data_IF_527925849670
#
_entry.id   IF_527925849670
#
_cell.length_a   1.000
_cell.length_b   1.000
_cell.length_c   1.000
_cell.angle_alpha   90.00
_cell.angle_beta   90.00
_cell.angle_gamma   90.00
#
_symmetry.space_group_name_H-M   'P 1'
#
loop_
_entity.id
_entity.type
_entity.pdbx_description
1 polymer ?
#
# COMPACT_ATOMS: atom_id res chain seq x y z
N UNK A 1 -14.25 14.63 61.59
CA UNK A 1 -15.90 14.65 60.70
C UNK A 1 -15.18 13.62 59.58
N UNK A 2 -15.33 12.51 59.75
CA UNK A 2 -16.06 11.55 59.45
C UNK A 2 -16.36 11.06 58.07
N UNK A 3 -16.65 10.21 57.45
CA UNK A 3 -16.47 8.59 57.90
C UNK A 3 -16.09 7.75 56.30
N UNK A 4 -15.56 6.87 56.05
CA UNK A 4 -15.58 6.11 54.78
C UNK A 4 -16.82 5.03 54.89
N UNK A 5 -17.54 4.58 53.95
CA UNK A 5 -17.18 3.18 53.55
C UNK A 5 -16.73 3.03 52.31
N UNK A 6 -16.30 1.98 51.19
CA UNK A 6 -16.03 0.47 51.01
C UNK A 6 -17.65 -0.11 50.42
N UNK A 7 -16.94 -0.70 49.02
CA UNK A 7 -17.87 -2.03 47.96
C UNK A 7 -17.44 -1.94 46.50
N UNK A 8 -16.60 -2.79 46.36
CA UNK A 8 -16.93 -4.07 45.73
C UNK A 8 -18.07 -4.36 45.05
N UNK A 9 -17.43 -4.20 43.52
CA UNK A 9 -18.05 -6.00 43.08
C UNK A 9 -17.77 -5.88 41.29
N UNK A 10 -16.82 -7.40 40.50
CA UNK A 10 -16.93 -8.03 40.15
C UNK A 10 -17.38 -7.91 38.65
N UNK A 11 -16.11 -8.08 37.83
CA UNK A 11 -15.81 -9.81 37.15
C UNK A 11 -17.01 -10.35 36.57
N UNK A 12 -16.75 -9.85 35.15
CA UNK A 12 -17.00 -11.57 33.79
C UNK A 12 -18.80 -11.22 33.77
N UNK A 13 -19.17 -12.20 32.50
CA UNK A 13 -19.22 -11.87 30.85
C UNK A 13 -20.44 -11.71 30.71
N UNK A 14 -20.86 -11.14 29.49
CA UNK A 14 -22.19 -11.55 28.74
C UNK A 14 -22.23 -12.65 27.91
N UNK A 15 -22.44 -13.82 28.20
CA UNK A 15 -22.46 -15.05 27.97
C UNK A 15 -23.63 -15.06 28.10
N UNK A 16 -24.38 -15.34 26.06
CA UNK A 16 -25.72 -16.29 26.34
C UNK A 16 -26.66 -16.17 27.27
N UNK A 17 -27.75 -15.04 26.49
CA UNK A 17 -28.99 -15.18 26.99
C UNK A 17 -29.79 -15.57 25.20
N UNK A 18 -29.86 -16.76 25.54
CA UNK A 18 -31.26 -17.41 24.28
C UNK A 18 -31.58 -18.73 24.35
N UNK A 19 -31.91 -18.92 25.67
CA UNK A 19 -32.99 -20.47 25.51
C UNK A 19 -33.88 -20.22 26.28
N UNK A 20 -34.84 -19.85 26.16
CA UNK A 20 -36.03 -20.82 26.20
C UNK A 20 -37.45 -20.51 25.10
N UNK A 21 -37.80 -21.39 24.31
CA UNK A 21 -39.22 -21.86 24.24
C UNK A 21 -39.54 -23.09 23.18
N UNK A 22 -39.44 -23.91 23.73
CA UNK A 22 -39.96 -25.29 22.22
C UNK A 22 -41.42 -24.79 22.63
N UNK A 23 -42.26 -24.90 21.46
CA UNK A 23 -43.45 -25.25 20.96
C UNK A 23 -43.44 -25.83 19.49
N UNK A 24 -44.15 -27.16 19.26
CA UNK A 24 -44.25 -27.98 18.62
C UNK A 24 -45.44 -27.83 17.45
N UNK A 25 -45.39 -28.42 16.80
CA UNK A 25 -45.97 -28.97 15.46
C UNK A 25 -46.38 -28.00 14.32
N UNK A 26 -45.89 -29.10 12.74
CA UNK A 26 -47.07 -29.06 11.94
C UNK A 26 -47.06 -28.24 10.40
N UNK A 27 -46.14 -28.61 9.46
CA UNK A 27 -46.59 -28.80 8.02
C UNK A 27 -47.37 -27.88 7.18
N UNK A 28 -46.73 -27.16 6.45
CA UNK A 28 -47.33 -26.98 4.73
C UNK A 28 -46.63 -26.08 3.97
N UNK A 29 -45.98 -26.51 3.14
CA UNK A 29 -45.22 -25.69 2.48
C UNK A 29 -45.38 -24.50 2.02
N UNK A 30 -44.51 -23.70 2.00
CA UNK A 30 -44.81 -22.00 1.38
C UNK A 30 -42.94 -21.88 1.11
N UNK A 31 -42.86 -22.01 -0.84
CA UNK A 31 -41.92 -22.04 -1.56
C UNK A 31 -41.24 -20.37 -1.58
N UNK A 32 -40.06 -20.39 -0.50
CA UNK A 32 -39.75 -19.20 -0.40
C UNK A 32 -38.88 -18.84 -1.71
N UNK A 33 -39.18 -17.79 -2.46
CA UNK A 33 -37.81 -17.37 -3.96
C UNK A 33 -36.92 -17.37 -3.18
N UNK A 34 -35.67 -18.19 -3.17
CA UNK A 34 -34.36 -17.95 -2.44
C UNK A 34 -34.01 -16.51 -3.31
N UNK A 35 -34.05 -15.28 -3.09
CA UNK A 35 -33.02 -14.35 -3.24
C UNK A 35 -31.49 -14.79 -2.21
N UNK A 36 -30.94 -15.86 -3.41
CA UNK A 36 -29.02 -15.57 -2.73
C UNK A 36 -29.05 -14.87 -3.04
N UNK A 37 -28.48 -13.68 -2.18
CA UNK A 37 -27.56 -12.52 -2.19
C UNK A 37 -26.22 -12.95 -2.44
N UNK A 38 -26.12 -12.85 -3.41
CA UNK A 38 -24.71 -13.19 -3.68
C UNK A 38 -23.91 -11.51 -3.06
N UNK A 39 -23.86 -11.43 -1.85
CA UNK A 39 -22.57 -10.73 -1.63
C UNK A 39 -21.27 -10.76 -1.97
N UNK A 40 -20.54 -10.67 -2.99
CA UNK A 40 -19.64 -10.46 -3.47
C UNK A 40 -19.10 -9.89 -2.81
N UNK A 41 -18.04 -10.23 -1.54
CA UNK A 41 -17.10 -9.40 -0.82
C UNK A 41 -16.21 -9.24 -2.18
N UNK A 42 -16.56 -8.01 -2.34
CA UNK A 42 -15.70 -7.12 -2.76
C UNK A 42 -14.53 -6.94 -1.85
N UNK A 43 -13.31 -7.91 -1.63
CA UNK A 43 -12.23 -8.05 -0.73
C UNK A 43 -11.28 -6.80 -1.82
N UNK A 44 -11.89 -5.53 -1.23
CA UNK A 44 -10.83 -4.25 -1.53
C UNK A 44 -9.35 -5.07 -1.69
N UNK A 45 -8.67 -5.08 -2.62
CA UNK A 45 -7.50 -5.37 -2.97
C UNK A 45 -6.61 -3.94 -2.13
N UNK A 46 -6.45 -3.81 -1.16
CA UNK A 46 -5.49 -3.15 -0.15
C UNK A 46 -4.18 -2.93 -1.32
N UNK A 47 -3.60 -1.76 -1.62
CA UNK A 47 -2.63 -1.73 -2.53
C UNK A 47 -1.27 -1.93 -2.51
N UNK A 48 -1.19 -3.19 -2.35
CA UNK A 48 0.40 -3.50 -1.91
C UNK A 48 1.58 -3.38 -2.79
N UNK A 49 2.29 -2.78 -2.70
CA UNK A 49 3.87 -2.95 -3.70
C UNK A 49 4.83 -3.82 -3.19
N UNK A 50 5.10 -5.00 -3.83
CA UNK A 50 5.75 -6.24 -3.96
C UNK A 50 7.26 -5.83 -4.24
N UNK A 51 8.05 -7.22 -3.68
CA UNK A 51 9.10 -6.38 -4.08
C UNK A 51 10.08 -6.85 -5.02
N UNK A 52 10.48 -6.15 -5.66
CA UNK A 52 11.28 -5.20 -6.86
C UNK A 52 11.55 -4.14 -7.33
N UNK A 53 12.13 -3.71 -8.87
CA UNK A 53 12.43 -2.70 -9.10
C UNK A 53 11.34 -2.13 -9.93
N UNK A 54 11.04 -0.55 -9.55
CA UNK A 54 10.45 -0.01 -10.27
C UNK A 54 11.02 1.38 -11.06
N UNK A 55 10.26 2.12 -12.20
CA UNK A 55 10.65 2.74 -12.53
C UNK A 55 9.32 3.54 -13.30
N UNK A 56 9.19 5.11 -12.54
CA UNK A 56 7.51 5.72 -12.66
C UNK A 56 8.61 7.19 -13.46
N UNK A 57 7.49 7.54 -14.15
CA UNK A 57 8.00 9.30 -14.67
C UNK A 57 6.77 9.60 -14.97
N UNK A 58 6.74 11.59 -15.17
CA UNK A 58 5.32 12.66 -15.40
C UNK A 58 5.06 12.00 -17.33
N UNK A 59 6.82 11.58 -17.88
CA UNK A 59 6.25 10.84 -19.11
C UNK A 59 6.23 9.18 -19.48
N UNK A 60 5.33 8.53 -19.95
CA UNK A 60 5.29 7.48 -20.61
C UNK A 60 6.57 6.51 -21.16
N UNK A 61 7.52 7.90 -21.77
CA UNK A 61 8.89 7.50 -22.72
C UNK A 61 9.67 8.07 -21.27
N UNK A 62 11.01 7.07 -21.27
CA UNK A 62 11.74 7.39 -20.84
C UNK A 62 12.95 8.31 -21.23
N UNK A 63 13.80 8.59 -20.24
CA UNK A 63 14.79 9.92 -20.60
C UNK A 63 14.40 11.00 -21.38
N UNK A 64 12.78 11.37 -21.45
CA UNK A 64 11.98 12.63 -22.01
C UNK A 64 12.86 13.74 -20.88
N UNK A 65 13.44 15.03 -21.88
CA UNK A 65 14.07 15.78 -21.41
C UNK A 65 13.13 16.62 -20.35
N UNK A 66 13.18 17.03 -19.37
CA UNK A 66 12.63 18.21 -18.40
C UNK A 66 11.39 17.25 -17.77
N UNK A 67 10.85 15.96 -18.14
CA UNK A 67 10.29 14.98 -17.56
C UNK A 67 11.03 14.27 -16.31
N UNK A 68 10.30 14.20 -14.96
CA UNK A 68 10.73 13.95 -13.97
C UNK A 68 10.60 12.41 -13.71
N UNK A 69 11.64 11.76 -12.76
CA UNK A 69 11.31 10.07 -12.85
C UNK A 69 11.67 9.87 -11.89
N UNK A 70 11.08 8.82 -11.19
CA UNK A 70 11.51 7.90 -9.83
C UNK A 70 11.86 6.72 -10.02
N UNK A 71 13.14 5.94 -9.93
CA UNK A 71 13.10 4.75 -9.72
C UNK A 71 13.95 4.37 -7.95
N UNK A 72 12.96 2.76 -8.08
CA UNK A 72 13.25 2.79 -6.80
C UNK A 72 13.03 0.72 -6.51
N UNK A 73 14.18 0.63 -5.44
CA UNK A 73 13.95 -0.86 -4.91
C UNK A 73 12.88 -1.16 -3.92
N UNK A 74 12.21 -1.43 -3.97
CA UNK A 74 11.51 -2.06 -2.73
C UNK A 74 11.56 -3.41 -2.27
N UNK A 75 11.32 -3.51 -1.00
CA UNK A 75 12.02 -4.58 -0.85
C UNK A 75 11.77 -4.80 0.81
N UNK A 76 11.12 -6.04 1.26
CA UNK A 76 11.01 -6.43 2.71
C UNK A 76 10.33 -4.95 3.24
N UNK A 77 9.10 -4.34 2.36
CA UNK A 77 8.71 -2.89 3.09
C UNK A 77 9.37 -1.79 3.08
N UNK A 78 10.78 -1.78 3.28
CA UNK A 78 11.52 -0.78 2.45
C UNK A 78 11.53 -0.12 1.35
N UNK A 79 11.96 1.01 0.76
CA UNK A 79 12.09 1.77 -0.08
C UNK A 79 13.50 2.50 -0.29
N UNK A 80 14.50 2.12 -1.28
CA UNK A 80 15.69 2.95 -1.44
C UNK A 80 15.90 3.22 -2.96
N UNK A 81 16.00 4.34 -3.61
CA UNK A 81 15.91 4.97 -4.63
C UNK A 81 16.74 6.41 -5.09
N UNK A 82 15.71 6.54 -6.09
CA UNK A 82 16.45 8.04 -6.73
C UNK A 82 14.86 8.36 -7.95
N UNK A 83 14.88 9.97 -7.25
CA UNK A 83 14.33 10.74 -7.84
C UNK A 83 15.28 11.45 -9.21
N UNK A 84 14.68 11.62 -10.38
CA UNK A 84 15.92 12.23 -11.27
C UNK A 84 15.27 12.99 -12.22
N UNK A 85 15.66 14.18 -12.79
CA UNK A 85 16.08 14.44 -13.88
C UNK A 85 16.76 13.97 -15.34
N UNK A 86 16.56 13.22 -16.39
CA UNK A 86 17.57 13.40 -17.44
C UNK A 86 18.58 14.52 -17.70
N UNK A 87 19.54 14.00 -17.57
CA UNK A 87 20.44 15.19 -17.77
C UNK A 87 21.07 16.16 -17.08
N UNK A 88 20.27 16.39 -16.11
CA UNK A 88 20.04 17.27 -14.93
C UNK A 88 20.34 16.84 -13.70
N UNK A 89 19.52 16.64 -12.26
CA UNK A 89 19.82 16.30 -11.23
C UNK A 89 19.17 14.98 -10.71
N UNK A 90 20.03 14.50 -9.72
CA UNK A 90 19.12 13.43 -9.13
C UNK A 90 19.63 13.56 -7.59
N UNK A 91 18.36 13.23 -6.42
CA UNK A 91 18.12 13.44 -5.05
C UNK A 91 18.11 11.66 -4.82
N UNK A 92 18.42 11.43 -3.53
CA UNK A 92 18.04 10.04 -3.08
C UNK A 92 17.03 10.36 -2.47
N UNK A 93 16.43 8.70 -2.60
CA UNK A 93 15.39 8.52 -1.82
C UNK A 93 15.04 7.36 -0.37
N UNK A 94 14.97 7.68 0.72
CA UNK A 94 14.75 6.10 0.74
C UNK A 94 12.94 6.54 2.09
N UNK A 95 12.80 5.13 2.09
CA UNK A 95 11.14 5.38 3.03
C UNK A 95 10.64 4.05 3.06
N UNK A 96 9.59 3.82 3.17
CA UNK A 96 8.61 2.16 3.51
C UNK A 96 7.35 2.19 2.77
N UNK A 97 6.91 1.10 2.66
CA UNK A 97 5.96 0.52 1.71
C UNK A 97 4.72 1.08 3.39
N UNK A 98 3.62 2.12 3.25
CA UNK A 98 2.78 2.20 3.71
C UNK A 98 1.42 0.95 2.67
N UNK A 99 0.40 0.94 3.72
CA UNK A 99 -0.72 0.78 2.92
C UNK A 99 -1.71 1.42 2.16
N UNK A 100 -1.27 2.46 1.63
CA UNK A 100 -1.55 3.45 0.42
C UNK A 100 -0.64 4.22 0.16
N UNK A 101 0.40 4.39 0.53
CA UNK A 101 1.43 5.56 0.02
C UNK A 101 2.90 4.88 0.15
N UNK A 102 3.20 5.55 -0.50
CA UNK A 102 5.30 5.62 0.01
C UNK A 102 5.66 6.75 0.90
N UNK A 103 6.14 6.32 2.22
CA UNK A 103 6.33 7.11 2.98
C UNK A 103 7.98 7.46 2.84
N UNK A 104 8.19 8.48 2.53
CA UNK A 104 9.27 9.06 1.46
C UNK A 104 10.16 9.91 2.61
N UNK A 105 11.32 9.93 2.20
CA UNK A 105 12.56 11.25 2.54
C UNK A 105 13.53 11.21 1.72
N UNK A 106 13.36 12.36 1.13
CA UNK A 106 14.40 12.84 -0.14
C UNK A 106 15.04 13.57 0.69
N UNK A 107 16.79 13.29 0.18
CA UNK A 107 18.31 13.63 0.85
C UNK A 107 18.32 14.63 0.04
N UNK A 108 18.09 15.90 -0.18
CA UNK A 108 19.06 16.67 -1.40
C UNK A 108 20.49 16.49 -1.30
N UNK A 109 20.77 15.93 -2.49
CA UNK A 109 22.50 15.94 -3.11
C UNK A 109 23.63 16.89 -2.65
N UNK A 110 22.67 17.86 -2.67
CA UNK A 110 23.55 19.36 -2.43
C UNK A 110 23.89 19.95 -0.98
N UNK A 111 22.74 19.95 -0.39
CA UNK A 111 23.21 20.37 1.82
C UNK A 111 22.41 19.33 2.30
N UNK A 112 22.63 18.42 2.05
CA UNK A 112 21.99 17.12 2.49
C UNK A 112 20.62 17.52 3.29
N UNK A 113 19.98 18.41 3.38
CA UNK A 113 18.70 18.51 3.91
C UNK A 113 17.61 17.18 4.03
N UNK A 114 17.07 16.47 5.07
CA UNK A 114 16.34 16.00 4.42
C UNK A 114 14.51 16.22 4.45
N UNK A 115 13.99 16.25 3.90
CA UNK A 115 12.73 16.08 3.69
C UNK A 115 11.46 15.21 3.09
N UNK A 116 10.57 15.15 4.25
CA UNK A 116 9.31 14.17 4.36
C UNK A 116 8.45 14.19 2.69
N UNK A 117 8.38 13.28 2.46
CA UNK A 117 7.33 13.25 0.87
C UNK A 117 6.94 11.57 0.85
N UNK A 118 5.38 12.20 0.49
CA UNK A 118 4.22 11.03 0.37
C UNK A 118 3.55 10.80 -0.91
N UNK A 119 3.84 9.57 -1.19
CA UNK A 119 3.39 9.20 -2.61
C UNK A 119 2.27 8.22 -2.42
N UNK A 120 0.72 8.97 -2.93
CA UNK A 120 -0.43 7.63 -3.10
C UNK A 120 -0.05 6.58 -3.80
N UNK A 121 -0.08 5.23 -3.32
CA UNK A 121 -0.46 4.52 -4.23
C UNK A 121 -1.81 3.85 -4.84
N UNK A 122 -2.55 4.26 -6.12
CA UNK A 122 -3.36 4.00 -6.91
C UNK A 122 -3.37 2.08 -7.55
N UNK A 123 -4.07 1.72 -6.43
CA UNK A 123 -4.86 0.21 -7.01
C UNK A 123 -5.03 0.36 -8.03
N UNK A 124 -4.65 -0.19 -9.05
CA UNK A 124 -4.96 -1.17 -11.00
C UNK A 124 -4.41 -2.27 -10.84
N UNK A 125 -4.98 -3.15 -10.88
CA UNK A 125 -4.56 -4.29 -10.94
C UNK A 125 -4.50 -5.07 -12.56
N UNK A 126 -3.35 -5.71 -12.49
CA UNK A 126 -2.64 -6.33 -13.51
C UNK A 126 -1.80 -5.70 -14.61
N UNK A 127 -0.33 -5.76 -13.98
CA UNK A 127 0.53 -5.48 -15.02
C UNK A 127 1.61 -6.57 -15.38
N UNK A 128 1.57 -7.41 -16.21
CA UNK A 128 2.47 -8.41 -16.22
C UNK A 128 3.82 -8.46 -16.59
N UNK A 129 4.65 -8.46 -14.80
CA UNK A 129 5.81 -8.33 -15.10
C UNK A 129 6.49 -9.82 -15.93
N UNK A 130 7.24 -9.99 -16.71
CA UNK A 130 8.20 -11.19 -16.96
C UNK A 130 9.32 -11.37 -16.05
N UNK A 131 9.32 -10.64 -15.20
CA UNK A 131 10.32 -11.01 -13.80
C UNK A 131 9.65 -11.32 -12.92
N UNK A 132 8.78 -11.86 -12.72
CA UNK A 132 7.89 -12.11 -10.97
C UNK A 132 7.66 -11.35 -10.31
N UNK A 133 7.88 -9.67 -10.86
CA UNK A 133 7.48 -9.39 -9.53
C UNK A 133 6.17 -8.70 -9.89
N UNK A 134 5.15 -9.05 -8.83
CA UNK A 134 3.36 -8.51 -8.99
C UNK A 134 3.71 -7.29 -9.77
N UNK A 135 2.27 -6.93 -10.66
CA UNK A 135 2.05 -5.40 -11.56
C UNK A 135 2.18 -4.39 -10.32
N UNK A 136 2.91 -3.64 -11.02
CA UNK A 136 3.40 -2.27 -10.77
C UNK A 136 1.90 -1.60 -9.76
N UNK A 137 1.85 -1.18 -8.60
CA UNK A 137 1.04 -0.51 -7.94
C UNK A 137 1.31 1.02 -8.50
N UNK A 138 0.06 1.86 -9.60
CA UNK A 138 0.64 3.09 -9.96
C UNK A 138 0.54 3.77 -8.96
N UNK A 139 1.37 5.20 -9.07
CA UNK A 139 1.47 6.21 -8.38
C UNK A 139 1.00 7.26 -8.91
N UNK A 140 0.18 8.08 -8.04
CA UNK A 140 -0.90 8.83 -8.17
C UNK A 140 0.21 10.21 -9.57
N UNK A 141 0.04 10.10 -10.47
CA UNK A 141 0.22 11.43 -11.35
C UNK A 141 1.43 10.69 -12.37
N UNK A 142 1.92 9.52 -11.89
CA UNK A 142 2.95 8.72 -12.91
C UNK A 142 2.34 7.93 -13.98
N UNK A 143 3.66 7.15 -14.57
CA UNK A 143 3.49 6.70 -15.67
C UNK A 143 3.86 5.75 -15.30
N UNK A 144 3.72 4.42 -14.97
CA UNK A 144 4.65 2.79 -14.77
C UNK A 144 5.44 2.84 -16.07
N UNK A 145 6.70 2.56 -16.16
CA UNK A 145 7.58 2.49 -17.42
C UNK A 145 8.18 1.09 -16.90
N UNK A 146 7.98 -0.33 -17.81
CA UNK A 146 8.25 -1.78 -17.71
C UNK A 146 9.79 -1.77 -17.70
N UNK A 147 10.38 -0.57 -18.91
CA UNK A 147 12.04 -1.56 -18.81
C UNK A 147 12.99 0.20 -18.30
N UNK A 148 13.77 -0.78 -17.46
CA UNK A 148 14.55 -0.12 -17.09
C UNK A 148 15.41 0.54 -17.96
N UNK A 149 16.95 2.10 -17.94
CA UNK A 149 17.45 2.15 -18.80
C UNK A 149 18.73 1.85 -17.79
N UNK A 150 20.18 1.47 -18.55
CA UNK A 150 21.44 1.85 -17.99
C UNK A 150 21.22 3.05 -16.42
N UNK A 151 20.82 3.91 -16.98
CA UNK A 151 20.66 5.27 -15.97
C UNK A 151 20.20 4.60 -14.84
N UNK A 152 19.37 4.14 -14.71
CA UNK A 152 18.42 3.82 -14.01
C UNK A 152 18.72 3.22 -12.88
N UNK A 153 19.93 1.95 -13.27
CA UNK A 153 20.58 0.82 -12.21
C UNK A 153 21.34 1.50 -11.96
N UNK A 154 22.34 2.43 -12.20
CA UNK A 154 23.34 3.18 -11.93
C UNK A 154 23.16 4.57 -10.72
N UNK A 155 21.28 4.97 -10.94
CA UNK A 155 20.96 5.49 -9.61
C UNK A 155 20.83 5.29 -8.95
N UNK A 156 20.19 3.59 -9.19
CA UNK A 156 19.77 2.90 -8.03
C UNK A 156 20.79 2.36 -7.18
N UNK A 157 22.19 1.88 -7.90
CA UNK A 157 23.21 1.51 -6.87
C UNK A 157 23.96 2.63 -6.46
N UNK A 158 23.62 4.17 -7.05
CA UNK A 158 24.64 4.88 -5.53
C UNK A 158 23.35 5.23 -4.59
N UNK A 159 22.56 5.13 -4.49
CA UNK A 159 21.34 5.63 -3.59
C UNK A 159 21.23 4.29 -2.57
N UNK A 160 21.04 3.15 -3.31
CA UNK A 160 21.64 2.07 -2.24
C UNK A 160 22.79 1.74 -1.62
N UNK A 161 23.87 2.21 -2.14
CA UNK A 161 25.36 2.07 -1.61
C UNK A 161 25.26 2.99 0.02
N UNK A 162 24.71 4.10 0.26
CA UNK A 162 24.77 5.08 0.76
C UNK A 162 24.28 4.68 2.44
#
# INVERSE_FOLDING_TARGET
MAASPIVSAQVAPIADRLQTNLRRLATAAAAVIGLSAMAASASGSTPTLFNGTYLYGESPVAETVGAVYFVFEAKDGQVSGAIYQPSSSFDCVRGTVGNSALDLVITDAYDQTESPYSMALVGNSTVASTSGGGAPTQLEGMHAIATLSSLDYQLLATCTSR
#
